data_IF_436152233584
#
_entry.id   IF_436152233584
#
_cell.length_a   1.000
_cell.length_b   1.000
_cell.length_c   1.000
_cell.angle_alpha   90.00
_cell.angle_beta   90.00
_cell.angle_gamma   90.00
#
_symmetry.space_group_name_H-M   'P 1'
#
loop_
_entity.id
_entity.type
_entity.pdbx_description
1 polymer ?
#
# COMPACT_ATOMS: atom_id res chain seq x y z
N UNK A 1 -1.12 14.46 -1.31
CA UNK A 1 0.73 15.08 -1.52
C UNK A 1 0.79 13.87 -1.65
N UNK A 2 2.07 13.17 -2.16
CA UNK A 2 2.73 12.52 -1.88
C UNK A 2 3.33 12.06 -1.21
N UNK A 3 4.30 10.48 -0.43
CA UNK A 3 4.62 9.92 0.49
C UNK A 3 6.13 10.46 0.45
N UNK A 4 7.23 10.91 0.87
CA UNK A 4 8.28 10.93 0.47
C UNK A 4 8.91 12.40 0.24
N UNK A 5 7.76 13.02 -0.67
CA UNK A 5 8.44 14.62 -1.49
C UNK A 5 8.76 15.06 -0.69
N UNK A 6 8.19 15.50 1.07
CA UNK A 6 8.45 16.64 1.80
C UNK A 6 9.98 16.30 2.46
N UNK A 7 10.02 15.15 2.77
CA UNK A 7 11.26 14.78 3.66
C UNK A 7 12.40 15.10 2.47
N UNK A 8 12.64 14.57 1.21
CA UNK A 8 13.28 14.80 -0.04
C UNK A 8 13.47 16.71 0.20
N UNK A 9 12.52 17.20 0.34
CA UNK A 9 12.60 18.75 -0.35
C UNK A 9 12.93 19.51 0.70
N UNK A 10 13.12 19.19 1.90
CA UNK A 10 13.66 19.16 3.78
C UNK A 10 14.38 18.87 3.33
N UNK A 11 15.82 17.95 3.16
CA UNK A 11 16.42 17.78 2.44
C UNK A 11 17.55 18.41 1.74
N UNK A 12 17.38 18.28 0.53
CA UNK A 12 17.43 19.44 -0.77
C UNK A 12 17.61 20.82 -0.06
N UNK A 13 16.82 21.27 1.20
CA UNK A 13 16.88 22.79 1.16
C UNK A 13 17.75 22.39 2.52
N UNK A 14 18.67 21.93 2.55
CA UNK A 14 19.56 21.60 4.02
C UNK A 14 18.68 21.36 5.01
N UNK A 15 17.34 21.37 5.54
CA UNK A 15 16.77 21.54 6.82
C UNK A 15 17.12 19.91 7.64
N UNK A 16 17.52 19.27 6.48
CA UNK A 16 17.37 17.59 7.34
C UNK A 16 18.67 17.04 6.83
N UNK A 17 19.81 16.33 7.50
CA UNK A 17 20.55 15.75 6.90
C UNK A 17 20.41 14.96 5.91
N UNK A 18 21.33 14.59 4.89
CA UNK A 18 20.35 13.80 3.85
C UNK A 18 20.97 12.30 3.64
N UNK A 19 21.51 11.87 4.85
CA UNK A 19 21.54 10.52 5.04
C UNK A 19 20.48 9.82 5.78
N UNK A 20 19.73 10.90 6.22
CA UNK A 20 18.30 10.35 7.53
C UNK A 20 17.09 10.10 6.02
N UNK A 21 17.11 11.01 4.84
CA UNK A 21 16.19 11.12 3.82
C UNK A 21 15.66 9.65 3.42
N UNK A 22 16.18 8.47 3.73
CA UNK A 22 16.00 7.40 3.28
C UNK A 22 14.93 6.51 4.19
N UNK A 23 15.44 7.05 5.80
CA UNK A 23 14.49 6.24 7.14
C UNK A 23 13.71 6.86 7.13
N UNK A 24 13.63 8.04 6.69
CA UNK A 24 12.39 9.49 7.03
C UNK A 24 10.95 8.93 5.92
N UNK A 25 11.86 8.31 4.75
CA UNK A 25 11.08 7.65 3.20
C UNK A 25 10.48 6.84 3.65
N UNK A 26 11.54 5.69 4.26
CA UNK A 26 10.78 3.77 4.60
C UNK A 26 9.66 4.06 5.73
N UNK A 27 10.29 4.77 6.71
CA UNK A 27 8.64 5.08 7.61
C UNK A 27 7.67 5.66 7.23
N UNK A 28 7.72 6.90 6.07
CA UNK A 28 6.54 7.37 5.76
C UNK A 28 5.94 6.66 5.18
N UNK A 29 6.08 5.64 4.35
CA UNK A 29 5.67 4.49 3.27
C UNK A 29 5.27 3.55 4.34
N UNK A 30 5.94 2.87 5.33
CA UNK A 30 5.10 2.07 6.05
C UNK A 30 4.19 2.91 6.77
N UNK A 31 3.76 3.82 6.95
CA UNK A 31 2.67 4.45 7.93
C UNK A 31 1.20 4.63 7.02
N UNK A 32 1.83 4.95 5.54
CA UNK A 32 0.66 5.00 4.70
C UNK A 32 0.22 3.44 4.13
N UNK A 33 1.21 2.23 4.33
CA UNK A 33 0.47 1.18 4.35
C UNK A 33 -0.28 0.45 5.12
N UNK A 34 0.41 1.04 6.02
CA UNK A 34 -0.64 0.58 7.70
C UNK A 34 -1.98 1.59 7.73
N UNK A 35 -1.92 2.30 7.49
CA UNK A 35 -2.95 2.90 6.75
C UNK A 35 -4.13 2.51 6.20
N UNK A 36 -4.00 2.04 4.80
CA UNK A 36 -4.72 1.68 3.93
C UNK A 36 -4.51 0.07 4.23
N UNK A 37 -4.17 -0.27 5.06
CA UNK A 37 -4.53 -1.59 5.45
C UNK A 37 -5.44 -1.42 6.90
N UNK A 38 -4.97 -0.56 8.02
CA UNK A 38 -6.25 -0.03 8.46
C UNK A 38 -7.39 -0.06 8.20
N UNK A 39 -7.95 1.05 7.05
CA UNK A 39 -9.09 1.24 6.11
C UNK A 39 -9.84 0.14 5.43
N UNK A 40 -8.72 -0.58 4.63
CA UNK A 40 -9.46 -1.96 4.23
C UNK A 40 -10.14 -3.15 4.91
N UNK A 41 -9.36 -3.06 6.57
CA UNK A 41 -9.46 -4.49 7.25
C UNK A 41 -11.18 -3.77 8.08
N UNK A 42 -11.54 -2.07 7.90
CA UNK A 42 -12.89 -1.93 8.31
C UNK A 42 -13.80 -2.01 6.78
N UNK A 43 -13.44 -2.42 5.79
CA UNK A 43 -14.59 -2.67 4.85
C UNK A 43 -14.87 -4.11 4.81
N UNK A 44 -16.22 -4.68 5.20
CA UNK A 44 -17.10 -5.93 5.17
C UNK A 44 -16.88 -6.82 4.31
N UNK A 45 -16.99 -6.24 3.11
CA UNK A 45 -16.82 -7.40 1.95
C UNK A 45 -16.16 -7.27 1.08
N UNK A 46 -14.48 -7.58 1.88
CA UNK A 46 -13.67 -7.57 1.94
C UNK A 46 -12.71 -8.94 1.01
N UNK A 47 -12.48 -8.82 -0.18
CA UNK A 47 -11.46 -10.31 -0.41
C UNK A 47 -9.96 -10.17 -0.09
N UNK A 48 -9.67 -11.30 0.63
CA UNK A 48 -8.04 -11.10 0.85
C UNK A 48 -7.43 -12.04 0.04
N UNK A 49 -6.21 -11.70 -1.12
CA UNK A 49 -5.63 -12.54 -1.71
C UNK A 49 -4.22 -12.24 -1.22
N UNK A 50 -3.46 -13.15 -0.55
CA UNK A 50 -2.21 -13.31 -0.43
C UNK A 50 -1.18 -12.85 -1.70
N UNK A 51 -0.46 -11.44 -2.17
CA UNK A 51 0.76 -11.80 -2.85
C UNK A 51 1.70 -11.83 -3.45
N UNK A 52 2.64 -12.98 -2.20
CA UNK A 52 3.89 -13.71 -2.21
C UNK A 52 3.38 -15.14 -2.19
N UNK A 53 1.92 -15.58 -2.45
CA UNK A 53 1.48 -16.91 -2.71
C UNK A 53 2.09 -16.90 -4.13
N UNK A 54 2.37 -18.24 -4.77
CA UNK A 54 2.53 -18.81 -6.19
C UNK A 54 1.09 -18.75 -6.97
N UNK A 55 0.29 -18.95 -6.47
CA UNK A 55 -1.50 -19.12 -6.45
C UNK A 55 -1.72 -17.62 -6.75
N UNK A 56 -1.74 -16.80 -6.17
CA UNK A 56 -2.28 -15.26 -6.01
C UNK A 56 -3.51 -14.70 -6.79
N UNK A 57 -2.42 -14.98 -8.60
CA UNK A 57 -3.35 -14.60 -9.58
C UNK A 57 -4.19 -15.09 -9.74
N UNK A 58 -3.95 -16.97 -10.13
CA UNK A 58 -5.20 -17.12 -10.04
C UNK A 58 -6.21 -17.03 -9.23
N UNK A 59 -6.02 -17.01 -7.86
CA UNK A 59 -7.18 -16.75 -6.54
C UNK A 59 -7.73 -15.33 -6.88
N UNK A 60 -7.44 -14.47 -7.62
CA UNK A 60 -7.85 -13.28 -7.79
C UNK A 60 -8.64 -13.53 -9.30
N UNK A 61 -8.10 -14.21 -9.76
CA UNK A 61 -9.65 -14.19 -11.19
C UNK A 61 -10.53 -15.23 -10.76
N UNK A 62 -10.39 -16.21 -9.72
CA UNK A 62 -11.35 -16.79 -9.27
C UNK A 62 -12.29 -15.96 -8.66
N UNK A 63 -12.16 -14.87 -8.05
CA UNK A 63 -12.70 -14.13 -6.89
C UNK A 63 -13.04 -13.20 -8.04
N UNK A 64 -12.85 -12.26 -8.94
CA UNK A 64 -13.67 -11.54 -9.32
C UNK A 64 -14.60 -12.71 -10.73
N UNK A 65 -14.24 -14.10 -11.47
CA UNK A 65 -15.56 -14.50 -11.98
C UNK A 65 -16.34 -15.04 -11.32
N UNK A 66 -16.41 -15.56 -10.07
CA UNK A 66 -17.16 -16.05 -9.27
C UNK A 66 -18.52 -14.68 -9.22
N UNK A 67 -17.68 -13.24 -8.67
CA UNK A 67 -18.42 -11.89 -8.77
C UNK A 67 -19.34 -11.58 -9.67
N UNK A 68 -18.50 -11.97 -11.32
CA UNK A 68 -19.30 -11.16 -12.19
C UNK A 68 -20.47 -12.28 -13.08
N UNK A 69 -20.06 -13.72 -12.67
CA UNK A 69 -21.29 -14.50 -12.37
C UNK A 69 -22.41 -14.11 -11.75
N UNK A 70 -22.76 -14.02 -10.58
CA UNK A 70 -23.63 -13.41 -9.83
C UNK A 70 -24.46 -11.52 -10.11
N UNK A 71 -23.72 -10.92 -11.24
CA UNK A 71 -24.84 -9.94 -11.92
C UNK A 71 -25.47 -10.60 -12.98
N UNK A 72 -26.07 -11.47 -13.12
CA UNK A 72 -26.89 -12.38 -14.06
C UNK A 72 -28.69 -12.11 -13.20
#
# INVERSE_FOLDING_TARGET
RCVGYRQAWEALDGRSPMSELRDKGIFATRQLAKRQITWLRAMPQRQVVACDEPAALQQALALVKAQMGTFR
#
